data_IF_222772416971
#
_entry.id   IF_222772416971
#
_cell.length_a   1.000
_cell.length_b   1.000
_cell.length_c   1.000
_cell.angle_alpha   90.00
_cell.angle_beta   90.00
_cell.angle_gamma   90.00
#
_symmetry.space_group_name_H-M   'P 1'
#
loop_
_entity.id
_entity.type
_entity.pdbx_description
1 polymer ?
#
# COMPACT_ATOMS: atom_id res chain seq x y z
N UNK A 1 3.28 -2.92 29.82
CA UNK A 1 4.09 -1.46 29.96
C UNK A 1 3.09 -1.17 28.56
N UNK A 2 1.97 -0.23 28.85
CA UNK A 2 1.44 0.85 27.79
C UNK A 2 1.85 2.66 28.02
N UNK A 3 2.62 2.70 26.85
CA UNK A 3 2.97 4.32 26.33
C UNK A 3 1.74 4.64 25.96
N UNK A 4 0.82 5.37 26.56
CA UNK A 4 -0.04 6.02 25.76
C UNK A 4 0.28 6.94 24.42
N UNK A 5 -0.36 6.65 23.60
CA UNK A 5 0.30 6.78 21.92
C UNK A 5 -0.36 8.90 22.26
N UNK A 6 0.85 9.70 22.13
CA UNK A 6 0.34 11.11 21.87
C UNK A 6 -0.29 11.28 20.88
N UNK A 7 -1.90 12.16 20.94
CA UNK A 7 -2.65 12.50 20.32
C UNK A 7 -2.22 13.07 19.17
N UNK A 8 -1.26 13.87 19.12
CA UNK A 8 -0.24 14.60 18.43
C UNK A 8 0.42 13.70 17.09
N UNK A 9 0.54 12.38 17.51
CA UNK A 9 1.58 11.48 16.67
C UNK A 9 0.15 10.26 15.65
N UNK A 10 -1.07 10.37 16.58
CA UNK A 10 -2.03 10.03 16.09
C UNK A 10 -2.93 10.57 14.88
N UNK A 11 -2.80 12.28 14.87
CA UNK A 11 -3.39 13.16 14.04
C UNK A 11 -2.27 13.31 12.91
N UNK A 12 -0.52 12.95 13.14
CA UNK A 12 0.13 12.95 11.87
C UNK A 12 -0.12 11.98 11.39
N UNK A 13 0.20 10.58 12.04
CA UNK A 13 -0.01 9.53 10.70
C UNK A 13 -1.29 9.97 10.62
N UNK A 14 -2.92 10.08 10.83
CA UNK A 14 -3.81 10.13 9.76
C UNK A 14 -3.78 11.06 9.29
N UNK A 15 -3.28 12.50 9.17
CA UNK A 15 -2.43 13.27 7.96
C UNK A 15 -1.46 12.49 7.21
N UNK A 16 -0.65 11.71 7.63
CA UNK A 16 0.27 11.71 6.26
C UNK A 16 -0.93 10.52 5.55
N UNK A 17 -1.66 9.08 5.87
CA UNK A 17 -2.43 8.17 5.21
C UNK A 17 -3.17 9.47 4.58
N UNK A 18 -4.18 10.34 4.79
CA UNK A 18 -5.28 10.81 4.24
C UNK A 18 -4.28 11.71 2.54
N UNK A 19 -2.93 12.05 2.99
CA UNK A 19 -2.27 13.10 2.10
C UNK A 19 -1.76 11.61 1.02
N UNK A 20 -1.38 10.32 1.25
CA UNK A 20 -1.25 9.29 0.41
C UNK A 20 -2.20 9.16 -0.22
N UNK A 21 -3.50 8.73 0.53
CA UNK A 21 -4.87 8.14 -0.44
C UNK A 21 -5.01 9.75 -1.56
N UNK A 22 -5.39 10.76 -0.84
CA UNK A 22 -5.39 11.71 -1.47
C UNK A 22 -4.68 11.93 -2.79
N UNK A 23 -3.31 11.53 -2.89
CA UNK A 23 -2.92 11.56 -3.74
C UNK A 23 -2.82 10.59 -4.73
N UNK A 24 -3.15 9.71 -4.45
CA UNK A 24 -3.44 7.84 -5.27
C UNK A 24 -4.46 8.12 -5.94
N UNK A 25 -5.44 9.19 -5.13
CA UNK A 25 -7.10 9.65 -5.63
C UNK A 25 -6.72 10.61 -7.44
N UNK A 26 -5.95 11.11 -7.32
CA UNK A 26 -5.33 11.90 -8.11
C UNK A 26 -4.33 11.47 -9.33
N UNK A 27 -4.17 10.29 -8.89
CA UNK A 27 -2.88 10.10 -9.83
C UNK A 27 -1.52 10.45 -9.82
N UNK A 28 -0.98 11.35 -8.95
CA UNK A 28 -0.16 11.85 -8.64
C UNK A 28 0.63 10.89 -7.85
N UNK A 29 1.59 9.89 -8.89
CA UNK A 29 2.32 8.80 -8.01
C UNK A 29 3.44 9.21 -7.41
N UNK A 30 4.07 10.62 -7.79
CA UNK A 30 5.38 11.12 -7.69
C UNK A 30 4.91 11.84 -6.23
N UNK A 31 3.78 12.54 -6.46
CA UNK A 31 3.04 13.25 -4.91
C UNK A 31 3.31 12.02 -3.90
N UNK A 32 2.46 11.16 -4.15
CA UNK A 32 2.28 9.45 -3.50
C UNK A 32 3.52 9.36 -2.79
N UNK A 33 4.64 8.74 -3.56
CA UNK A 33 6.44 8.68 -3.03
C UNK A 33 6.46 9.76 -2.14
N UNK A 34 6.44 11.52 -2.52
CA UNK A 34 6.96 12.04 -1.12
C UNK A 34 6.17 12.04 -0.08
N UNK A 35 5.27 11.31 0.22
CA UNK A 35 4.94 11.05 1.61
C UNK A 35 5.42 10.38 2.51
N UNK A 36 6.45 9.47 1.80
CA UNK A 36 7.42 8.74 2.19
C UNK A 36 8.41 8.99 2.67
N UNK A 37 9.23 8.27 3.66
CA UNK A 37 10.80 8.94 4.56
C UNK A 37 11.71 8.50 3.20
N UNK A 38 12.82 8.77 3.06
CA UNK A 38 13.56 8.61 2.20
C UNK A 38 14.33 7.08 2.51
N UNK A 39 14.58 6.25 3.62
CA UNK A 39 14.49 5.39 4.23
C UNK A 39 13.60 4.28 4.41
N UNK A 40 12.33 4.58 3.67
CA UNK A 40 11.12 3.81 4.24
C UNK A 40 11.14 2.31 3.43
N UNK A 41 10.35 1.84 4.34
CA UNK A 41 10.64 0.26 3.72
C UNK A 41 9.25 -0.16 3.56
N UNK A 42 9.33 -0.78 2.17
CA UNK A 42 7.93 -1.24 1.63
C UNK A 42 7.89 -2.90 1.32
N UNK A 43 6.70 -3.26 2.27
CA UNK A 43 6.73 -4.64 1.74
C UNK A 43 5.21 -5.36 1.76
N UNK A 44 5.50 -5.97 0.23
CA UNK A 44 3.96 -6.43 -0.34
C UNK A 44 4.53 -7.92 -0.53
N UNK A 45 4.38 -8.95 0.13
CA UNK A 45 4.67 -10.28 0.52
C UNK A 45 3.94 -10.39 -0.51
N UNK A 46 4.34 -11.68 -1.25
CA UNK A 46 3.77 -12.51 -2.08
C UNK A 46 4.76 -13.58 -2.36
N UNK A 47 4.18 -14.49 -4.10
CA UNK A 47 5.10 -15.27 -4.52
C UNK A 47 6.01 -14.74 -5.47
N UNK A 48 6.85 -14.87 -5.84
CA UNK A 48 7.61 -14.50 -7.11
C UNK A 48 7.73 -14.26 -8.16
N UNK A 49 6.34 -15.37 -8.51
CA UNK A 49 5.44 -15.56 -9.76
C UNK A 49 4.41 -14.02 -9.69
N UNK A 50 4.31 -13.58 -8.79
CA UNK A 50 4.07 -11.94 -8.90
C UNK A 50 5.25 -10.47 -8.54
N UNK A 51 4.87 -9.78 -10.08
CA UNK A 51 5.89 -9.22 -9.80
C UNK A 51 6.28 -8.10 -8.72
N UNK A 52 5.57 -7.23 -8.58
CA UNK A 52 5.42 -6.64 -7.68
C UNK A 52 5.30 -6.95 -6.11
N UNK A 53 5.40 -8.39 -5.72
CA UNK A 53 5.56 -8.89 -4.65
C UNK A 53 7.08 -8.32 -4.08
N UNK A 54 7.20 -8.47 -2.56
CA UNK A 54 8.73 -8.32 -2.31
C UNK A 54 8.91 -6.75 -1.13
N UNK A 55 10.38 -6.79 -0.65
CA UNK A 55 10.87 -6.16 0.28
C UNK A 55 11.36 -4.81 -0.41
N UNK A 56 10.97 -4.03 -0.84
CA UNK A 56 11.77 -2.41 -1.07
C UNK A 56 12.00 -1.79 -0.24
N UNK A 57 12.90 -0.62 -0.70
CA UNK A 57 13.55 0.38 0.39
C UNK A 57 13.39 1.87 -0.43
N UNK A 58 13.21 2.79 0.48
CA UNK A 58 12.88 4.08 0.00
C UNK A 58 12.11 4.59 -0.99
N UNK A 59 11.89 5.89 -1.45
CA UNK A 59 11.27 6.34 -2.25
C UNK A 59 11.31 5.71 -3.80
N UNK A 60 12.56 5.27 -4.04
CA UNK A 60 12.54 4.82 -5.46
C UNK A 60 12.01 3.48 -5.17
N UNK A 61 12.41 2.29 -4.20
CA UNK A 61 11.08 1.17 -4.16
C UNK A 61 10.08 1.52 -4.01
N UNK A 62 9.42 2.39 -3.35
CA UNK A 62 7.57 2.87 -3.59
C UNK A 62 7.22 3.05 -4.79
N UNK A 63 8.12 4.07 -5.50
CA UNK A 63 7.88 4.24 -7.34
C UNK A 63 7.81 2.92 -7.92
N UNK A 64 9.03 2.10 -8.04
CA UNK A 64 9.04 1.01 -8.38
C UNK A 64 7.73 -0.51 -8.48
N UNK A 65 6.85 -0.34 -6.96
CA UNK A 65 6.16 -0.81 -6.91
C UNK A 65 5.21 -0.58 -7.47
N UNK A 66 4.40 0.56 -7.64
CA UNK A 66 3.56 1.30 -8.17
C UNK A 66 3.69 1.36 -10.21
N UNK A 67 5.00 1.59 -10.49
CA UNK A 67 5.26 1.24 -11.56
C UNK A 67 5.06 -0.25 -12.20
N UNK A 68 5.67 -1.07 -11.72
CA UNK A 68 5.38 -2.62 -11.97
C UNK A 68 3.87 -2.67 -11.54
N UNK A 69 2.74 -1.98 -10.70
CA UNK A 69 1.03 -2.90 -10.41
C UNK A 69 0.55 -2.14 -11.94
N UNK A 70 1.27 -0.83 -12.40
CA UNK A 70 0.68 -0.29 -13.39
C UNK A 70 0.91 -1.04 -14.58
N UNK A 71 1.91 -1.62 -14.70
CA UNK A 71 3.04 -2.40 -15.86
C UNK A 71 1.91 -3.74 -15.94
N UNK A 72 1.61 -4.38 -14.66
CA UNK A 72 0.70 -5.86 -15.06
C UNK A 72 -0.89 -5.27 -14.76
N UNK A 73 -1.02 -4.68 -14.24
CA UNK A 73 -2.46 -4.56 -13.86
C UNK A 73 -3.51 -3.54 -14.39
N UNK A 74 -4.64 -3.89 -14.73
CA UNK A 74 -5.69 -2.62 -15.02
C UNK A 74 -6.62 -2.37 -14.35
N UNK A 75 -6.21 -1.28 -13.43
CA UNK A 75 -6.95 -0.82 -12.40
C UNK A 75 -8.76 -0.31 -12.47
N UNK A 76 -9.43 -1.15 -11.48
CA UNK A 76 -10.69 -0.80 -11.91
C UNK A 76 -11.53 -0.38 -11.14
N UNK A 77 -11.13 -0.72 -9.36
CA UNK A 77 -11.93 -0.27 -8.09
C UNK A 77 -10.78 -0.49 -7.24
N UNK A 78 -10.71 0.56 -6.51
CA UNK A 78 -9.85 0.77 -4.99
C UNK A 78 -10.95 1.65 -4.21
N UNK A 79 -11.33 1.08 -3.30
CA UNK A 79 -12.02 1.18 -2.16
C UNK A 79 -11.49 1.34 -0.75
N UNK A 80 -11.08 2.19 -0.12
CA UNK A 80 -11.26 2.59 1.54
C UNK A 80 -12.64 2.82 2.15
N UNK A 81 -12.81 1.54 3.16
CA UNK A 81 -13.67 1.15 3.83
C UNK A 81 -13.73 1.89 5.49
N UNK A 82 -12.49 1.28 5.88
CA UNK A 82 -12.39 2.33 7.44
C UNK A 82 -10.33 2.53 7.15
N UNK A 83 -10.10 4.04 7.72
CA UNK A 83 -8.71 4.11 8.61
C UNK A 83 -8.88 4.07 9.99
N UNK A 84 -7.68 2.65 10.75
CA UNK A 84 -7.73 2.78 12.17
C UNK A 84 -6.44 3.58 12.45
N UNK A 85 -6.25 4.56 13.69
CA UNK A 85 -4.73 5.11 13.84
C UNK A 85 -4.52 5.05 15.10
N UNK A 86 -3.57 4.21 15.86
CA UNK A 86 -3.16 4.28 17.13
C UNK A 86 -1.75 4.84 16.97
N UNK A 87 -1.49 6.40 17.40
CA UNK A 87 -0.11 7.05 17.81
C UNK A 87 0.41 7.21 16.08
N UNK A 88 1.80 6.24 16.58
CA UNK A 88 2.56 6.45 14.92
C UNK A 88 2.16 5.43 13.88
N UNK A 89 1.00 4.35 14.50
CA UNK A 89 0.65 3.25 13.83
C UNK A 89 -0.40 3.80 12.86
N UNK A 90 -1.12 3.06 11.84
CA UNK A 90 -2.12 3.27 11.22
C UNK A 90 -2.53 2.35 10.48
N UNK A 91 -3.44 1.68 10.26
CA UNK A 91 -4.19 0.66 9.02
C UNK A 91 -4.94 1.28 8.41
N UNK A 92 -5.09 1.21 6.88
CA UNK A 92 -6.04 1.02 5.71
C UNK A 92 -6.69 0.19 5.31
N UNK A 93 -8.13 -0.13 5.27
CA UNK A 93 -8.65 -1.00 5.14
C UNK A 93 -9.85 -0.94 4.27
N UNK A 94 -9.47 -1.82 3.04
CA UNK A 94 -10.05 -1.62 2.25
C UNK A 94 -10.51 -3.19 1.50
N UNK A 95 -11.29 -2.66 -0.19
CA UNK A 95 -11.10 -3.68 -1.09
C UNK A 95 -10.81 -3.01 -2.63
N UNK A 96 -9.91 -4.01 -2.88
CA UNK A 96 -9.38 -3.97 -4.56
C UNK A 96 -10.44 -4.55 -5.60
N UNK A 97 -10.30 -4.10 -7.00
CA UNK A 97 -10.31 -4.81 -7.96
C UNK A 97 -9.74 -4.19 -9.51
N UNK A 98 -9.34 -5.59 -9.77
CA UNK A 98 -8.21 -4.70 -11.03
C UNK A 98 -8.22 -5.92 -12.26
N UNK A 99 -7.52 -5.75 -13.09
CA UNK A 99 -7.79 -7.13 -14.05
C UNK A 99 -6.11 -7.05 -14.70
N UNK A 100 -5.78 -8.38 -14.20
CA UNK A 100 -4.10 -8.84 -14.64
C UNK A 100 -4.10 -8.86 -16.03
N UNK A 101 -3.71 -7.90 -16.62
CA UNK A 101 -3.22 -7.79 -18.47
C UNK A 101 -2.98 -8.68 -19.19
N UNK A 102 -1.74 -9.51 -18.35
CA UNK A 102 -1.45 -11.02 -19.37
C UNK A 102 -2.84 -12.09 -19.69
N UNK A 103 -3.17 -12.71 -18.80
CA UNK A 103 -3.97 -13.38 -18.46
C UNK A 103 -5.38 -12.82 -18.15
N UNK A 104 -6.18 -11.58 -18.90
CA UNK A 104 -7.62 -10.97 -18.78
C UNK A 104 -8.55 -11.26 -17.20
N UNK A 105 -7.77 -12.04 -16.24
CA UNK A 105 -8.51 -12.55 -15.02
C UNK A 105 -9.12 -11.50 -14.42
N UNK A 106 -9.58 -11.85 -13.59
CA UNK A 106 -10.17 -10.30 -12.32
C UNK A 106 -9.13 -10.51 -11.20
N UNK A 107 -8.71 -9.60 -10.34
CA UNK A 107 -8.01 -9.95 -9.10
C UNK A 107 -9.10 -8.72 -8.42
N UNK A 108 -9.58 -9.96 -7.31
CA UNK A 108 -10.38 -9.04 -6.55
C UNK A 108 -10.22 -9.79 -4.87
N UNK A 109 -9.76 -8.15 -3.99
CA UNK A 109 -8.89 -8.88 -2.90
C UNK A 109 -9.42 -7.99 -1.97
N UNK A 110 -9.88 -8.74 -0.83
CA UNK A 110 -9.58 -7.44 0.63
C UNK A 110 -8.32 -6.92 0.93
N UNK A 111 -7.89 -5.98 1.13
CA UNK A 111 -6.79 -5.46 1.77
C UNK A 111 -7.04 -4.69 2.77
N UNK A 112 -5.60 -5.02 3.80
CA UNK A 112 -5.04 -3.95 4.64
C UNK A 112 -3.37 -3.52 4.80
N UNK A 113 -3.35 -2.25 4.72
CA UNK A 113 -1.94 -1.69 4.74
C UNK A 113 -1.70 -1.52 6.07
N UNK A 114 -1.03 -1.59 6.70
CA UNK A 114 -0.08 -1.31 7.89
C UNK A 114 0.86 -0.23 8.08
N UNK A 115 0.39 0.88 8.28
CA UNK A 115 1.69 1.85 7.85
C UNK A 115 2.06 2.62 9.56
N UNK A 116 3.70 2.41 9.27
CA UNK A 116 4.13 3.47 10.93
C UNK A 116 4.58 4.46 10.80
N UNK A 117 4.05 5.88 11.19
CA UNK A 117 4.47 7.11 10.46
C UNK A 117 5.48 7.51 11.72
N UNK A 118 6.31 8.46 11.06
CA UNK A 118 7.63 8.97 11.84
C UNK A 118 7.71 10.13 11.72
N UNK A 119 7.87 11.33 12.46
CA UNK A 119 8.01 12.57 11.56
C UNK A 119 7.43 13.91 10.86
N UNK A 120 6.03 12.44 10.60
CA UNK A 120 4.61 12.75 9.55
C UNK A 120 5.15 12.41 8.13
N UNK A 121 6.14 11.36 8.01
CA UNK A 121 6.51 10.55 6.78
C UNK A 121 5.81 9.01 7.32
N UNK A 122 5.65 8.04 6.19
CA UNK A 122 5.09 6.79 6.33
C UNK A 122 6.90 6.20 6.63
N UNK A 123 7.14 5.52 7.17
CA UNK A 123 8.40 4.69 7.18
C UNK A 123 8.10 3.18 7.34
N UNK A 124 7.41 2.81 7.37
CA UNK A 124 7.26 1.40 7.45
C UNK A 124 6.01 1.16 6.41
N UNK A 125 5.27 0.24 5.30
CA UNK A 125 4.58 0.36 5.21
C UNK A 125 4.16 -1.55 4.71
N UNK A 126 3.47 -2.29 5.28
CA UNK A 126 3.37 -3.54 5.07
C UNK A 126 1.71 -3.83 3.99
N UNK A 127 1.43 -4.63 3.52
CA UNK A 127 0.27 -4.61 2.61
C UNK A 127 0.21 -6.22 2.87
N UNK A 128 -1.11 -6.23 3.23
CA UNK A 128 -1.88 -8.03 3.50
C UNK A 128 -2.85 -7.72 2.76
N UNK A 129 -2.89 -8.74 1.87
CA UNK A 129 -3.95 -9.21 0.56
C UNK A 129 -4.01 -10.93 0.20
N UNK A 130 -4.15 -11.46 -0.34
CA UNK A 130 -4.99 -12.57 -0.60
C UNK A 130 -3.94 -12.88 -1.34
N UNK A 131 -2.67 -13.36 -0.78
CA UNK A 131 -1.39 -13.76 -1.77
C UNK A 131 -1.64 -14.98 -2.34
N UNK A 132 -2.65 -15.74 -2.49
CA UNK A 132 -2.77 -16.82 -3.10
C UNK A 132 -3.90 -16.71 -4.28
N UNK A 133 -4.53 -15.60 -3.90
CA UNK A 133 -5.59 -15.70 -5.34
C UNK A 133 -4.87 -14.86 -6.34
N UNK A 134 -3.93 -13.65 -5.76
CA UNK A 134 -3.29 -13.20 -6.69
C UNK A 134 -2.39 -13.84 -7.41
N UNK A 135 -1.85 -14.80 -6.86
CA UNK A 135 -0.45 -16.00 -7.50
C UNK A 135 -1.38 -16.09 -8.53
N UNK A 136 -2.52 -17.41 -8.49
CA UNK A 136 -3.55 -17.64 -9.48
C UNK A 136 -3.66 -16.67 -10.26
N UNK A 137 -4.18 -15.15 -10.20
CA UNK A 137 -4.97 -14.31 -10.98
C UNK A 137 -3.37 -14.44 -12.44
N UNK A 138 -2.22 -14.06 -11.68
CA UNK A 138 -1.15 -14.35 -12.41
C UNK A 138 -0.56 -15.39 -13.01
N UNK A 139 -1.10 -16.65 -12.56
CA UNK A 139 -0.21 -17.46 -13.58
C UNK A 139 -1.45 -18.43 -13.80
N UNK A 140 -1.42 -19.34 -14.96
CA UNK A 140 -2.29 -19.57 -15.99
C UNK A 140 -2.41 -21.18 -15.62
N UNK A 141 -2.85 -21.09 -13.99
CA UNK A 141 -2.92 -22.98 -13.42
C UNK A 141 -4.35 -22.90 -13.59
#
# INVERSE_FOLDING_TARGET
>A
MSTQPTEGAAKATRAAIDAYLARLSQRDLDGAVQVFAESAEFDAPGSSAVPWSGLRHGREGVMTFFTTLHEYLKPEEFTVTHIVVDGEQGVIIGHLRDTVKATGKPLVTPFAAHVTVVDGKIARYHLFEDTHALHRAVTDS
#
